data_IF_627479720170
#
_entry.id   IF_627479720170
#
_cell.length_a   1.000
_cell.length_b   1.000
_cell.length_c   1.000
_cell.angle_alpha   90.00
_cell.angle_beta   90.00
_cell.angle_gamma   90.00
#
_symmetry.space_group_name_H-M   'P 1'
#
loop_
_entity.id
_entity.type
_entity.pdbx_description
1 polymer ?
#
# COMPACT_ATOMS: atom_id res chain seq x y z
N UNK A 1 -18.44 16.54 7.03
CA UNK A 1 -17.26 16.37 5.92
C UNK A 1 -15.94 15.77 6.35
N UNK A 2 -15.36 14.42 6.43
CA UNK A 2 -13.75 14.32 6.50
C UNK A 2 -12.80 15.07 5.68
N UNK A 3 -11.72 15.83 6.17
CA UNK A 3 -11.01 16.57 5.15
C UNK A 3 -9.93 15.23 4.24
N UNK A 4 -9.56 15.91 3.61
CA UNK A 4 -8.54 15.08 3.00
C UNK A 4 -7.53 14.36 4.31
N UNK A 5 -6.91 14.86 4.87
CA UNK A 5 -6.27 14.69 6.34
C UNK A 5 -6.51 13.74 6.92
N UNK A 6 -8.04 13.83 7.39
CA UNK A 6 -8.53 12.59 7.95
C UNK A 6 -8.71 11.75 7.40
N UNK A 7 -9.39 11.56 6.02
CA UNK A 7 -8.98 10.52 5.73
C UNK A 7 -7.86 9.51 5.33
N UNK A 8 -6.87 10.07 5.00
CA UNK A 8 -5.31 9.32 4.95
C UNK A 8 -4.60 9.15 6.54
N UNK A 9 -5.16 9.92 7.61
CA UNK A 9 -4.69 9.55 8.98
C UNK A 9 -5.86 8.44 9.16
N UNK A 10 -7.04 8.26 8.77
CA UNK A 10 -8.17 6.77 8.95
C UNK A 10 -7.37 5.68 8.24
N UNK A 11 -6.88 5.90 6.87
CA UNK A 11 -5.85 4.88 6.19
C UNK A 11 -4.22 4.60 6.95
N UNK A 12 -3.69 5.27 7.12
CA UNK A 12 -2.97 4.99 8.04
C UNK A 12 -2.56 4.80 9.25
N UNK A 13 -4.17 4.93 10.22
CA UNK A 13 -3.97 4.66 11.31
C UNK A 13 -3.20 5.68 12.34
N UNK A 14 -2.88 6.80 11.86
CA UNK A 14 -2.09 7.93 12.26
C UNK A 14 -3.19 8.81 13.29
N UNK A 15 -3.61 8.07 14.33
CA UNK A 15 -4.68 8.90 14.92
C UNK A 15 -3.69 9.80 16.29
N UNK A 16 -3.19 9.66 16.39
CA UNK A 16 -1.84 10.68 17.42
C UNK A 16 -1.74 11.88 16.37
N UNK A 17 -1.62 13.33 17.44
CA UNK A 17 -0.36 14.20 17.04
C UNK A 17 0.94 14.19 16.70
N UNK A 18 1.74 13.32 17.42
CA UNK A 18 3.08 13.18 16.80
C UNK A 18 3.15 12.38 15.14
N UNK A 19 2.13 11.94 15.40
CA UNK A 19 1.82 10.66 13.53
C UNK A 19 1.18 11.74 12.56
N UNK A 20 0.74 13.10 12.79
CA UNK A 20 -0.37 13.86 12.43
C UNK A 20 0.44 15.09 11.55
N UNK A 21 0.59 15.10 10.37
CA UNK A 21 1.39 16.42 10.03
C UNK A 21 0.55 17.63 9.69
N UNK A 22 0.17 19.09 10.49
CA UNK A 22 -1.12 19.74 9.50
C UNK A 22 -0.11 20.31 8.26
N UNK A 23 -1.04 19.78 7.11
CA UNK A 23 -0.32 20.19 6.31
C UNK A 23 -1.64 20.94 5.24
N UNK A 24 -1.55 21.73 4.59
CA UNK A 24 -2.70 22.82 3.58
C UNK A 24 -3.22 21.81 2.23
N UNK A 25 -1.89 21.39 1.86
CA UNK A 25 -2.11 20.50 1.03
C UNK A 25 -0.85 19.69 0.69
N UNK A 26 -1.90 18.25 0.17
CA UNK A 26 -1.21 17.01 0.20
C UNK A 26 -0.75 17.31 -1.29
N UNK A 27 0.74 17.01 -1.82
CA UNK A 27 0.99 16.54 -3.09
C UNK A 27 1.37 15.17 -3.23
N UNK A 28 1.10 14.20 -3.35
CA UNK A 28 1.88 12.67 -3.63
C UNK A 28 2.45 12.73 -4.81
N UNK A 29 3.67 13.02 -4.33
CA UNK A 29 4.36 12.86 -5.98
C UNK A 29 5.02 11.49 -6.02
N UNK A 30 5.07 10.85 -7.05
CA UNK A 30 5.64 9.17 -7.28
C UNK A 30 6.55 9.95 -8.64
N UNK A 31 8.21 10.23 -7.71
CA UNK A 31 9.00 10.32 -8.89
C UNK A 31 9.45 9.06 -9.02
N UNK A 32 10.16 8.47 -10.26
CA UNK A 32 11.19 7.17 -10.35
C UNK A 32 12.31 7.81 -10.15
N UNK A 33 13.13 7.26 -9.57
CA UNK A 33 14.60 7.40 -9.43
C UNK A 33 15.04 6.16 -10.13
N UNK A 34 16.26 6.52 -11.38
CA UNK A 34 16.77 5.33 -11.94
C UNK A 34 18.35 5.63 -11.17
N UNK A 35 18.79 4.11 -10.31
CA UNK A 35 19.96 4.22 -9.63
C UNK A 35 19.84 4.68 -8.23
N UNK A 36 21.30 3.42 -7.84
CA UNK A 36 21.13 3.93 -5.98
C UNK A 36 21.87 5.06 -5.92
N UNK A 37 21.55 6.17 -5.57
CA UNK A 37 21.57 7.39 -4.36
C UNK A 37 20.52 7.91 -3.52
N UNK A 38 21.07 7.88 -2.45
CA UNK A 38 20.48 8.35 -1.11
C UNK A 38 20.15 9.63 -1.15
N UNK A 39 19.24 10.42 -1.26
CA UNK A 39 19.00 11.58 -1.29
C UNK A 39 17.54 11.68 0.31
N UNK A 40 17.79 12.29 1.00
CA UNK A 40 17.01 12.92 1.73
C UNK A 40 16.20 14.77 0.76
N UNK A 41 14.97 14.57 0.78
CA UNK A 41 14.47 15.46 0.21
C UNK A 41 13.21 15.64 1.23
N UNK A 42 12.73 16.47 2.03
CA UNK A 42 11.62 17.07 2.48
C UNK A 42 10.55 15.97 3.19
N UNK A 43 8.96 16.07 2.79
CA UNK A 43 8.35 15.46 3.72
C UNK A 43 7.83 13.97 2.89
N UNK A 44 9.00 13.55 2.72
CA UNK A 44 8.74 12.05 1.87
C UNK A 44 8.59 10.95 2.41
N UNK A 45 7.64 9.69 2.28
CA UNK A 45 8.03 8.68 2.84
C UNK A 45 9.22 8.01 2.23
N UNK A 46 10.30 7.94 2.46
CA UNK A 46 11.01 6.61 2.17
C UNK A 46 11.23 5.56 2.67
N UNK A 47 10.93 4.59 2.59
CA UNK A 47 11.71 3.23 3.38
C UNK A 47 12.76 3.19 3.38
N UNK A 48 13.74 3.65 3.25
CA UNK A 48 15.02 3.65 2.97
C UNK A 48 15.87 2.87 1.69
N UNK A 49 15.09 3.03 0.34
CA UNK A 49 15.37 2.01 -0.74
C UNK A 49 15.39 0.93 -0.52
N UNK A 50 14.64 0.29 0.65
CA UNK A 50 14.73 -1.37 0.27
C UNK A 50 13.55 -2.27 0.91
N UNK A 51 12.39 -1.00 0.92
CA UNK A 51 10.95 -2.03 0.10
C UNK A 51 10.76 -1.75 -1.66
N UNK A 52 10.52 -2.91 -1.69
CA UNK A 52 10.21 -2.90 -3.00
C UNK A 52 9.13 -1.76 -4.05
N UNK A 53 9.57 -1.28 -4.92
CA UNK A 53 9.14 0.32 -5.55
C UNK A 53 7.81 -0.47 -5.87
N UNK A 54 7.24 -1.53 -6.07
CA UNK A 54 5.84 -2.35 -6.52
C UNK A 54 5.10 -1.97 -5.82
N UNK A 55 5.55 -2.46 -4.10
CA UNK A 55 4.96 -2.69 -3.08
C UNK A 55 4.41 -1.03 -2.25
N UNK A 56 5.30 -0.03 -2.60
CA UNK A 56 5.67 1.29 -1.96
C UNK A 56 4.40 1.74 -3.21
N UNK A 57 4.14 1.66 -4.10
CA UNK A 57 3.57 2.40 -4.65
C UNK A 57 2.02 1.64 -5.19
N UNK A 58 1.84 0.40 -4.80
CA UNK A 58 0.76 -0.35 -4.81
C UNK A 58 0.26 0.16 -3.48
N UNK A 59 0.65 0.87 -2.57
CA UNK A 59 0.67 1.43 -1.51
C UNK A 59 -0.21 2.86 -1.51
N UNK A 60 0.19 3.38 -2.51
CA UNK A 60 -0.52 4.73 -3.17
C UNK A 60 -1.51 4.25 -3.50
N UNK A 61 -1.73 3.71 -4.16
CA UNK A 61 -2.81 2.75 -5.47
C UNK A 61 -3.96 2.21 -4.70
N UNK A 62 -3.54 1.69 -3.13
CA UNK A 62 -4.74 1.41 -2.22
C UNK A 62 -5.11 2.77 -1.85
N UNK A 63 -4.48 4.03 -1.15
CA UNK A 63 -5.31 4.97 -1.24
C UNK A 63 -6.24 4.93 -2.00
N UNK A 64 -5.88 5.54 -3.14
CA UNK A 64 -6.67 5.95 -4.45
C UNK A 64 -7.89 4.64 -4.33
N UNK A 65 -7.63 3.61 -4.23
CA UNK A 65 -9.07 2.56 -4.41
C UNK A 65 -10.09 2.53 -3.64
N UNK A 66 -9.59 2.80 -2.29
CA UNK A 66 -10.20 3.11 -1.19
C UNK A 66 -11.65 4.74 -1.05
N UNK A 67 -10.27 5.25 -1.97
CA UNK A 67 -11.55 6.63 -1.82
C UNK A 67 -12.39 7.00 -2.92
N UNK A 68 -12.49 5.30 -3.55
CA UNK A 68 -13.81 5.42 -4.39
C UNK A 68 -13.48 6.56 -5.81
N UNK A 69 -12.01 6.99 -5.58
CA UNK A 69 -12.25 8.21 -6.91
C UNK A 69 -11.10 7.34 -8.24
N UNK A 70 -10.87 6.10 -8.56
CA UNK A 70 -9.62 5.97 -9.30
C UNK A 70 -10.06 5.86 -10.40
N UNK A 71 -8.97 5.96 -11.70
CA UNK A 71 -9.68 5.96 -13.21
C UNK A 71 -10.37 4.69 -13.74
N UNK A 72 -10.96 4.79 -14.61
CA UNK A 72 -11.21 3.79 -15.59
C UNK A 72 -9.86 3.25 -16.29
N UNK A 73 -10.12 1.85 -15.83
CA UNK A 73 -8.90 0.88 -16.39
C UNK A 73 -8.20 -0.15 -14.99
N UNK A 74 -8.41 0.73 -13.81
CA UNK A 74 -7.39 0.40 -12.70
C UNK A 74 -8.22 -1.44 -12.44
N UNK A 75 -7.23 -2.00 -12.24
CA UNK A 75 -7.52 -3.71 -12.00
C UNK A 75 -8.46 -4.21 -11.02
N UNK A 76 -9.48 -5.06 -11.57
CA UNK A 76 -10.52 -5.54 -10.69
C UNK A 76 -9.69 -6.50 -9.90
N UNK A 77 -10.45 -7.03 -8.86
CA UNK A 77 -9.93 -7.78 -7.97
C UNK A 77 -9.61 -9.34 -8.90
N UNK A 78 -8.58 -10.06 -8.50
CA UNK A 78 -7.64 -11.36 -8.81
C UNK A 78 -7.46 -10.99 -10.01
N UNK A 79 -7.57 -9.81 -10.62
CA UNK A 79 -6.73 -9.88 -11.44
C UNK A 79 -5.20 -9.95 -11.31
N UNK A 80 -4.26 -9.79 -12.79
CA UNK A 80 -2.42 -10.25 -12.49
C UNK A 80 -1.96 -11.47 -12.22
N UNK A 81 -0.75 -11.35 -12.89
CA UNK A 81 -0.25 -12.92 -12.44
C UNK A 81 0.70 -12.83 -11.03
N UNK A 82 1.62 -11.57 -10.81
CA UNK A 82 1.93 -11.30 -9.81
C UNK A 82 1.75 -10.38 -9.07
N UNK A 83 1.62 -10.26 -7.18
CA UNK A 83 0.93 -9.65 -6.32
C UNK A 83 1.66 -8.60 -6.68
N UNK A 84 3.00 -7.85 -7.01
CA UNK A 84 4.12 -6.61 -7.23
C UNK A 84 4.08 -6.87 -8.59
N UNK A 85 3.21 -6.94 -9.70
CA UNK A 85 3.87 -6.80 -10.96
C UNK A 85 3.24 -5.68 -11.59
N UNK A 86 2.53 -4.68 -11.02
CA UNK A 86 1.85 -3.14 -11.16
C UNK A 86 1.23 -2.69 -10.26
N UNK A 87 1.19 -1.72 -9.85
CA UNK A 87 0.64 -0.82 -8.66
C UNK A 87 -0.85 -0.87 -7.99
N UNK A 88 -1.81 -1.20 -9.22
CA UNK A 88 -3.32 -1.05 -9.44
C UNK A 88 -3.78 -2.30 -8.83
N UNK A 89 -2.60 -3.55 -9.53
CA UNK A 89 -3.19 -5.37 -9.14
C UNK A 89 -2.54 -4.93 -7.29
N UNK A 90 -1.35 -4.58 -7.10
CA UNK A 90 -0.88 -4.95 -5.78
C UNK A 90 -1.64 -3.93 -5.01
N UNK A 91 -2.00 -3.35 -4.95
CA UNK A 91 -3.52 -2.16 -4.49
C UNK A 91 -4.52 -3.26 -3.80
N UNK A 92 -5.13 -3.88 -5.22
CA UNK A 92 -5.90 -5.00 -4.95
C UNK A 92 -6.09 -5.91 -4.10
N UNK A 93 -4.36 -6.37 -4.21
CA UNK A 93 -3.76 -7.70 -3.29
C UNK A 93 -3.94 -6.83 -1.97
N UNK A 94 -3.53 -5.81 -1.73
CA UNK A 94 -3.80 -4.89 -0.53
C UNK A 94 -4.90 -5.06 0.06
N UNK A 95 -6.08 -4.77 -0.69
CA UNK A 95 -7.24 -4.62 -0.64
C UNK A 95 -7.73 -5.97 0.23
N UNK A 96 -7.44 -7.03 -0.24
CA UNK A 96 -7.65 -8.11 0.07
C UNK A 96 -7.13 -8.53 1.30
N UNK A 97 -6.03 -8.39 2.11
CA UNK A 97 -5.29 -8.43 2.72
C UNK A 97 -5.77 -7.51 4.20
N UNK A 98 -6.36 -6.32 3.55
CA UNK A 98 -7.13 -5.56 4.35
C UNK A 98 -8.51 -6.15 5.18
N UNK A 99 -9.09 -7.03 4.27
CA UNK A 99 -10.37 -7.79 4.19
C UNK A 99 -10.17 -8.95 5.04
N UNK A 100 -8.97 -9.45 5.23
CA UNK A 100 -8.79 -10.69 6.42
C UNK A 100 -8.43 -10.04 7.13
N UNK A 101 -7.45 -8.86 7.41
CA UNK A 101 -6.92 -8.32 8.58
C UNK A 101 -7.20 -7.03 8.83
N UNK A 102 -8.20 -6.54 9.64
CA UNK A 102 -8.21 -4.92 10.11
C UNK A 102 -6.79 -4.41 10.50
N UNK A 103 -6.17 -3.56 9.43
CA UNK A 103 -5.08 -2.10 9.65
C UNK A 103 -3.87 -3.29 9.30
N UNK A 104 -3.73 -4.45 7.99
CA UNK A 104 -2.83 -4.84 7.64
C UNK A 104 -2.15 -3.90 6.75
N UNK A 105 -2.29 -2.91 6.15
CA UNK A 105 -2.06 -1.82 5.17
C UNK A 105 -1.34 -0.86 6.07
N UNK A 106 -1.90 -0.47 7.15
CA UNK A 106 -1.51 0.23 8.26
C UNK A 106 -0.03 0.26 8.82
N UNK A 107 -0.09 -1.40 9.42
CA UNK A 107 0.61 -1.86 9.94
C UNK A 107 2.07 -2.58 8.77
N UNK A 108 1.60 -2.93 8.04
CA UNK A 108 2.88 -2.99 6.61
C UNK A 108 3.46 -1.88 6.31
N UNK A 109 2.89 -0.80 6.13
CA UNK A 109 3.36 0.73 5.84
C UNK A 109 4.42 1.21 6.96
N UNK A 110 3.99 0.56 8.03
CA UNK A 110 4.49 1.06 9.77
C UNK A 110 5.93 -0.29 9.26
N UNK A 111 5.80 -1.82 9.23
CA UNK A 111 7.46 -1.98 9.04
C UNK A 111 7.89 -1.25 8.20
N UNK A 112 7.90 -1.32 6.85
CA UNK A 112 8.53 -0.84 5.91
C UNK A 112 9.46 0.55 6.47
N UNK A 113 9.68 0.88 7.22
CA UNK A 113 9.81 2.57 7.46
C UNK A 113 11.25 2.28 7.38
N UNK A 114 12.00 1.15 7.41
CA UNK A 114 13.70 1.01 7.62
C UNK A 114 14.17 -0.24 6.57
N UNK A 115 13.26 -1.07 6.30
CA UNK A 115 13.49 -2.22 5.53
C UNK A 115 12.18 -3.45 5.26
N UNK A 116 12.88 -4.05 4.58
CA UNK A 116 11.80 -4.78 3.84
C UNK A 116 11.66 -6.14 3.73
N UNK A 117 10.91 -7.06 4.21
CA UNK A 117 10.41 -8.74 4.45
C UNK A 117 9.22 -9.18 3.85
N UNK A 118 9.58 -10.05 2.88
CA UNK A 118 7.84 -10.54 2.60
C UNK A 118 7.55 -11.80 3.66
N UNK A 119 8.39 -11.55 5.05
CA UNK A 119 7.85 -12.35 6.31
C UNK A 119 6.83 -11.35 6.88
N UNK A 120 6.88 -10.22 6.73
CA UNK A 120 6.11 -9.21 7.51
C UNK A 120 4.54 -9.20 6.71
N UNK A 121 4.27 -10.00 5.65
CA UNK A 121 2.92 -10.70 5.26
C UNK A 121 2.50 -12.00 6.55
N UNK A 122 3.30 -12.38 6.87
CA UNK A 122 2.79 -13.73 7.17
C UNK A 122 3.00 -13.29 9.21
N UNK A 123 3.66 -12.28 9.09
CA UNK A 123 3.77 -11.73 10.66
C UNK A 123 2.39 -11.06 11.11
N UNK A 124 1.94 -10.20 10.18
CA UNK A 124 0.64 -9.75 10.37
C UNK A 124 -0.46 -10.55 9.94
N UNK A 125 -0.57 -11.16 9.15
CA UNK A 125 -2.01 -11.78 8.41
C UNK A 125 -1.77 -13.64 9.22
N UNK A 126 -0.72 -14.20 9.60
CA UNK A 126 -0.72 -15.52 10.07
C UNK A 126 -0.28 -16.08 8.93
N UNK A 127 -0.59 -15.90 8.06
CA UNK A 127 -0.26 -16.34 6.44
C UNK A 127 1.13 -16.11 5.39
N UNK A 128 2.11 -16.85 4.87
CA UNK A 128 2.78 -16.82 3.91
C UNK A 128 2.01 -15.92 2.71
N UNK A 129 3.28 -14.85 2.37
CA UNK A 129 2.63 -14.22 1.32
C UNK A 129 2.17 -15.06 -0.24
N UNK A 130 3.00 -16.55 -0.39
CA UNK A 130 2.30 -17.11 -1.34
C UNK A 130 1.36 -17.61 -1.19
N UNK A 131 0.96 -18.44 -0.13
CA UNK A 131 -0.18 -18.67 0.17
C UNK A 131 -1.37 -17.58 0.14
N UNK A 132 -1.70 -15.99 0.63
CA UNK A 132 -1.92 -15.19 0.24
C UNK A 132 -2.62 -14.92 -1.48
N UNK A 133 -1.25 -14.83 -1.60
CA UNK A 133 -1.65 -14.62 -3.26
C UNK A 133 -2.53 -15.65 -3.70
N UNK A 134 -2.29 -17.14 -3.88
CA UNK A 134 -2.87 -18.18 -3.82
C UNK A 134 -4.26 -17.71 -3.59
N UNK A 135 -4.73 -17.73 -2.02
CA UNK A 135 -5.81 -17.90 -2.01
C UNK A 135 -6.63 -16.64 -2.38
N UNK A 136 -6.34 -15.71 -2.51
CA UNK A 136 -6.68 -13.96 -3.31
C UNK A 136 -6.71 -14.76 -4.63
N UNK A 137 -6.19 -15.29 -5.68
CA UNK A 137 -6.61 -15.53 -6.69
C UNK A 137 -7.66 -17.14 -7.05
N UNK A 138 -8.14 -17.53 -5.76
CA UNK A 138 -9.13 -18.58 -6.00
C UNK A 138 -10.45 -18.18 -5.53
N UNK A 139 -10.29 -16.69 -4.38
CA UNK A 139 -11.07 -16.15 -4.09
C UNK A 139 -12.17 -15.39 -5.65
N UNK A 140 -11.09 -15.12 -6.34
CA UNK A 140 -11.69 -13.80 -7.24
C UNK A 140 -11.64 -14.56 -8.38
N UNK A 141 -11.54 -15.72 -8.89
CA UNK A 141 -11.26 -16.62 -9.79
C UNK A 141 -12.44 -16.61 -11.37
N UNK A 142 -13.35 -16.17 -10.31
CA UNK A 142 -14.81 -16.29 -11.43
C UNK A 142 -15.21 -14.68 -11.38
N UNK A 143 -14.78 -13.59 -10.88
CA UNK A 143 -14.98 -12.18 -10.69
C UNK A 143 -14.66 -11.35 -12.15
N UNK A 144 -13.77 -12.46 -12.49
CA UNK A 144 -12.96 -11.80 -14.33
C UNK A 144 -13.82 -11.73 -15.29
#
# INVERSE_FOLDING_TARGET
MKTINCVIWDIFQQYNETDQKDVETVKVFIHQYNGAEAVTYGNNINGEGKAPVGLIEGVADYTILKSNYYPPGFAKRGQGERWDQGYDFTARFLEYCEELKSGFVAGLNKKMRHDFSESYFEELTGKPLGQLWADYKAKYRFDG
#
